data_IF_202971876352
#
_entry.id   IF_202971876352
#
_cell.length_a   1.000
_cell.length_b   1.000
_cell.length_c   1.000
_cell.angle_alpha   90.00
_cell.angle_beta   90.00
_cell.angle_gamma   90.00
#
_symmetry.space_group_name_H-M   'P 1'
#
loop_
_entity.id
_entity.type
_entity.pdbx_description
1 polymer ?
#
# COMPACT_ATOMS: atom_id res chain seq x y z
N UNK A 1 -5.31 9.88 3.35
CA UNK A 1 -6.51 9.38 2.30
C UNK A 1 -7.15 10.11 1.38
N UNK A 2 -8.08 10.95 1.84
CA UNK A 2 -8.79 12.08 0.54
C UNK A 2 -8.16 12.54 -0.29
N UNK A 3 -7.48 13.38 0.08
CA UNK A 3 -6.21 14.06 -1.33
C UNK A 3 -5.70 12.86 -2.26
N UNK A 4 -5.25 11.62 -1.78
CA UNK A 4 -5.06 10.65 -3.11
C UNK A 4 -6.45 10.06 -3.96
N UNK A 5 -7.68 10.21 -3.08
CA UNK A 5 -9.06 9.67 -3.78
C UNK A 5 -9.26 10.92 -5.18
N UNK A 6 -9.03 12.13 -4.33
CA UNK A 6 -9.38 13.67 -5.04
C UNK A 6 -8.42 13.77 -6.35
N UNK A 7 -7.25 13.15 -6.29
CA UNK A 7 -6.58 12.97 -7.26
C UNK A 7 -7.18 11.76 -8.44
N UNK A 8 -6.77 10.71 -7.73
CA UNK A 8 -7.55 9.90 -8.59
C UNK A 8 -8.72 10.23 -9.41
N UNK A 9 -9.04 10.51 -9.04
CA UNK A 9 -10.97 11.17 -9.22
C UNK A 9 -10.62 12.47 -10.57
N UNK A 10 -9.51 13.09 -10.77
CA UNK A 10 -9.60 14.53 -11.15
C UNK A 10 -8.89 13.51 -12.85
N UNK A 11 -8.50 12.44 -12.89
CA UNK A 11 -7.62 12.12 -13.89
C UNK A 11 -8.33 11.75 -14.90
N UNK A 12 -8.18 12.15 -16.22
CA UNK A 12 -9.00 11.75 -17.32
C UNK A 12 -8.97 10.09 -18.03
N UNK A 13 -8.31 9.23 -16.94
CA UNK A 13 -8.54 7.67 -17.09
C UNK A 13 -9.29 7.25 -16.08
N UNK A 14 -9.64 8.19 -15.34
CA UNK A 14 -10.48 7.49 -13.76
C UNK A 14 -11.86 6.86 -14.22
N UNK A 15 -12.37 6.06 -14.11
CA UNK A 15 -13.79 4.92 -14.15
C UNK A 15 -14.32 5.16 -12.60
N UNK A 16 -15.75 4.98 -12.96
CA UNK A 16 -16.50 4.12 -11.95
C UNK A 16 -15.82 3.16 -11.38
N UNK A 17 -15.50 3.24 -10.03
CA UNK A 17 -15.18 2.15 -9.43
C UNK A 17 -13.31 1.65 -9.13
N UNK A 18 -12.87 2.60 -9.60
CA UNK A 18 -11.05 2.79 -9.53
C UNK A 18 -11.12 3.18 -8.20
N UNK A 19 -11.73 3.88 -7.09
CA UNK A 19 -11.43 4.03 -5.59
C UNK A 19 -11.96 3.18 -4.60
N UNK A 20 -11.53 2.78 -4.02
CA UNK A 20 -12.31 1.76 -3.13
C UNK A 20 -11.76 1.93 -1.88
N UNK A 21 -12.87 2.14 -1.08
CA UNK A 21 -12.62 2.69 0.83
C UNK A 21 -12.85 1.33 1.30
N UNK A 22 -11.85 1.21 2.02
CA UNK A 22 -11.70 -0.04 3.43
C UNK A 22 -11.92 0.81 4.25
N UNK A 23 -13.31 0.59 5.32
CA UNK A 23 -13.89 1.56 6.48
C UNK A 23 -13.43 1.26 8.00
N UNK A 24 -12.91 1.48 8.64
CA UNK A 24 -12.05 0.94 10.61
C UNK A 24 -13.65 0.71 10.59
N UNK A 25 -14.75 1.30 10.84
CA UNK A 25 -16.24 1.11 11.07
C UNK A 25 -16.70 0.58 10.59
N UNK A 26 -18.64 0.10 10.98
CA UNK A 26 -19.39 -0.26 10.21
C UNK A 26 -20.61 1.23 9.51
N UNK A 27 -20.08 2.21 9.73
CA UNK A 27 -20.87 3.54 9.48
C UNK A 27 -20.00 4.00 7.91
N UNK A 28 -20.96 3.65 6.95
CA UNK A 28 -20.66 3.91 5.30
C UNK A 28 -20.15 5.65 5.60
N UNK A 29 -20.95 6.39 6.50
CA UNK A 29 -20.75 8.14 5.86
C UNK A 29 -19.39 8.01 6.44
N UNK A 30 -18.52 7.66 7.32
CA UNK A 30 -17.21 7.86 7.53
C UNK A 30 -16.01 8.06 6.19
N UNK A 31 -16.89 7.54 4.82
CA UNK A 31 -16.12 8.05 3.80
C UNK A 31 -16.03 8.59 2.83
N UNK A 32 -14.64 9.33 2.57
CA UNK A 32 -14.70 10.77 1.93
C UNK A 32 -15.87 10.79 0.69
N UNK A 33 -15.94 11.82 0.41
CA UNK A 33 -16.92 11.97 -0.98
C UNK A 33 -15.98 11.75 -2.49
N UNK A 34 -14.96 11.18 -2.07
CA UNK A 34 -14.06 10.82 -4.04
C UNK A 34 -13.92 9.22 -3.64
N UNK A 35 -14.76 8.81 -2.63
CA UNK A 35 -14.71 6.76 -2.05
C UNK A 35 -16.02 6.92 -3.40
N UNK A 36 -15.53 5.26 -4.59
CA UNK A 36 -16.48 5.10 -5.56
C UNK A 36 -17.68 3.73 -4.25
N UNK A 37 -16.23 2.64 -3.94
CA UNK A 37 -17.18 1.50 -3.40
C UNK A 37 -16.43 1.70 -2.15
N UNK A 38 -17.11 1.97 -1.11
CA UNK A 38 -16.92 1.61 0.18
C UNK A 38 -17.55 0.37 0.97
N UNK A 39 -16.26 -0.20 2.06
CA UNK A 39 -16.38 -1.06 2.07
C UNK A 39 -16.53 -1.43 3.96
N UNK A 40 -16.98 -0.76 4.27
CA UNK A 40 -17.35 -0.69 6.05
C UNK A 40 -17.06 -2.21 6.41
N UNK A 41 -15.38 -2.79 7.54
CA UNK A 41 -15.46 -3.40 7.95
C UNK A 41 -15.28 -3.51 9.31
N UNK A 42 -15.57 -3.08 10.38
CA UNK A 42 -16.09 -2.67 11.32
C UNK A 42 -14.76 -3.37 12.10
N UNK A 43 -13.73 -3.70 11.82
CA UNK A 43 -12.37 -4.08 12.76
C UNK A 43 -11.53 -3.10 12.82
N UNK A 44 -11.60 -1.81 12.74
CA UNK A 44 -10.99 -0.70 13.40
C UNK A 44 -9.31 -0.71 12.47
N UNK A 45 -8.32 -1.00 13.44
CA UNK A 45 -6.98 -1.41 13.26
C UNK A 45 -6.58 -2.16 12.14
N UNK A 46 -7.09 -3.25 12.21
CA UNK A 46 -6.84 -4.41 11.48
C UNK A 46 -7.50 -4.80 10.11
N UNK A 47 -8.09 -3.33 10.13
CA UNK A 47 -8.54 -3.46 7.92
C UNK A 47 -7.31 -2.80 7.60
N UNK A 48 -6.18 -2.59 8.31
CA UNK A 48 -5.08 -1.90 7.71
C UNK A 48 -4.12 -2.90 7.14
N UNK A 49 -3.91 -4.24 7.25
CA UNK A 49 -3.62 -5.57 6.67
C UNK A 49 -4.16 -5.55 5.18
N UNK A 50 -5.52 -5.80 5.11
CA UNK A 50 -6.45 -5.81 3.95
C UNK A 50 -5.92 -4.62 3.00
N UNK A 51 -5.85 -3.01 3.27
CA UNK A 51 -5.29 -2.18 2.32
C UNK A 51 -3.85 -2.61 1.89
N UNK A 52 -3.02 -3.04 3.44
CA UNK A 52 -1.24 -3.27 2.84
C UNK A 52 -1.73 -4.20 1.77
N UNK A 53 -2.48 -5.54 1.38
CA UNK A 53 -2.19 -6.44 0.49
C UNK A 53 -2.74 -5.68 -1.47
N UNK A 54 -2.15 -5.16 -1.50
CA UNK A 54 -2.11 -4.22 -2.71
C UNK A 54 -1.00 -4.89 -3.55
N UNK A 55 -0.83 -4.72 -5.07
CA UNK A 55 0.16 -4.76 -5.44
C UNK A 55 1.13 -4.59 -5.38
N UNK A 56 1.09 -2.56 -5.29
CA UNK A 56 1.75 -1.69 -4.49
C UNK A 56 1.27 -1.30 -3.56
N UNK A 57 2.01 -0.09 -2.35
CA UNK A 57 1.49 0.25 -1.34
C UNK A 57 2.75 1.83 -1.70
N UNK A 58 1.66 2.92 -1.45
CA UNK A 58 2.52 4.14 -1.25
C UNK A 58 2.38 4.39 -0.35
N UNK A 59 3.37 5.28 0.53
CA UNK A 59 3.21 6.18 2.03
C UNK A 59 3.53 7.22 1.86
N UNK A 60 2.75 8.13 2.82
CA UNK A 60 3.03 9.21 1.98
C UNK A 60 3.07 9.93 3.67
N UNK A 61 3.70 10.33 4.04
CA UNK A 61 3.49 11.40 5.62
C UNK A 61 3.34 9.96 6.93
N UNK A 62 2.17 10.29 7.51
CA UNK A 62 1.80 9.20 8.26
C UNK A 62 2.25 9.00 9.95
N UNK A 63 1.29 8.54 10.70
CA UNK A 63 1.46 8.46 11.92
C UNK A 63 1.95 6.83 12.17
N UNK A 64 1.64 5.97 13.08
CA UNK A 64 1.48 4.57 13.95
C UNK A 64 0.62 4.01 12.60
N UNK A 65 -0.66 4.30 12.66
CA UNK A 65 -1.24 3.13 11.37
C UNK A 65 -0.67 3.54 10.23
N UNK A 66 0.04 4.17 9.09
CA UNK A 66 1.05 3.89 8.44
C UNK A 66 2.01 3.43 8.15
N UNK A 67 2.25 3.43 9.54
CA UNK A 67 3.71 2.19 9.69
C UNK A 67 3.65 0.70 10.03
N UNK A 68 2.19 0.86 10.31
CA UNK A 68 1.26 -0.51 10.87
C UNK A 68 1.18 -1.01 9.28
N UNK A 69 0.56 -0.01 7.71
CA UNK A 69 0.27 -0.57 6.86
C UNK A 69 1.82 -1.11 6.00
N UNK A 70 2.84 0.30 6.22
CA UNK A 70 3.86 -0.48 5.72
C UNK A 70 4.65 -1.64 6.19
N UNK A 71 4.60 -2.23 7.49
CA UNK A 71 5.33 -3.33 7.89
C UNK A 71 4.48 -4.41 7.45
N UNK A 72 3.18 -4.33 7.37
CA UNK A 72 1.83 -5.45 6.55
C UNK A 72 2.56 -5.52 5.36
N UNK A 73 2.88 -4.13 4.64
CA UNK A 73 3.10 -4.80 2.93
C UNK A 73 4.31 -5.40 3.06
N UNK A 74 5.35 -4.40 3.50
CA UNK A 74 6.68 -5.47 3.71
C UNK A 74 6.63 -6.86 4.19
N UNK A 75 5.72 -7.55 5.38
CA UNK A 75 5.67 -8.62 5.73
C UNK A 75 4.86 -9.62 4.42
N UNK A 76 4.09 -9.00 3.55
CA UNK A 76 2.76 -9.80 2.66
C UNK A 76 3.88 -9.35 1.36
N UNK A 77 5.29 -9.18 1.20
CA UNK A 77 5.85 -8.86 0.21
C UNK A 77 5.31 -8.40 -0.73
N UNK A 78 5.15 -7.17 -0.42
CA UNK A 78 4.45 -6.23 -1.63
C UNK A 78 5.59 -5.27 -2.01
N UNK A 79 5.75 -4.53 -3.30
CA UNK A 79 6.48 -3.87 -3.66
C UNK A 79 5.65 -2.33 -2.62
N UNK A 80 6.57 -1.78 -1.84
CA UNK A 80 6.21 -0.32 -0.94
C UNK A 80 7.44 0.70 -1.76
N UNK A 81 6.40 1.73 -1.53
CA UNK A 81 7.79 3.08 -1.83
C UNK A 81 7.55 3.75 -0.57
N UNK A 82 7.77 4.72 -0.35
CA UNK A 82 7.88 5.89 0.43
C UNK A 82 8.30 7.21 0.30
N UNK A 83 7.34 8.16 0.48
CA UNK A 83 7.57 9.69 0.12
C UNK A 83 8.72 10.33 0.79
N UNK A 84 9.94 10.29 0.62
CA UNK A 84 11.24 11.02 1.40
C UNK A 84 11.07 12.52 2.06
N UNK A 85 10.24 13.15 1.52
CA UNK A 85 10.33 14.64 1.38
C UNK A 85 8.91 15.15 2.44
N UNK A 86 8.07 14.56 2.78
CA UNK A 86 6.29 14.64 3.31
C UNK A 86 6.34 14.35 4.79
N UNK A 87 7.86 13.82 5.93
CA UNK A 87 7.97 13.94 7.24
C UNK A 87 7.12 12.56 7.84
N UNK A 88 6.76 12.45 8.89
CA UNK A 88 6.19 10.79 9.37
C UNK A 88 6.80 9.90 9.16
N UNK A 89 6.14 8.52 9.65
CA UNK A 89 7.01 7.19 8.91
C UNK A 89 7.54 6.87 7.59
N UNK A 90 6.38 7.66 6.63
CA UNK A 90 7.22 7.31 5.32
C UNK A 90 8.65 7.47 5.00
N UNK A 91 8.56 9.22 5.66
CA UNK A 91 10.55 9.41 5.12
C UNK A 91 10.95 9.18 6.21
N UNK A 92 10.86 8.50 7.70
CA UNK A 92 12.03 7.61 8.17
C UNK A 92 12.40 6.53 8.05
N UNK A 93 11.41 5.69 6.88
CA UNK A 93 11.64 4.03 6.36
C UNK A 93 12.21 4.69 5.15
N UNK A 94 11.96 5.52 4.55
CA UNK A 94 12.79 5.75 2.77
C UNK A 94 13.83 5.68 2.80
N UNK A 95 14.31 4.17 1.56
CA UNK A 95 15.23 4.06 1.29
C UNK A 95 16.33 2.54 1.49
N UNK A 96 15.66 2.62 2.75
CA UNK A 96 16.16 1.26 3.63
C UNK A 96 15.15 -0.03 3.61
N UNK A 97 15.74 -0.88 3.93
CA UNK A 97 14.65 -2.15 4.27
C UNK A 97 14.25 -2.47 5.38
N UNK A 98 13.11 -2.84 5.61
CA UNK A 98 12.28 -2.56 7.19
C UNK A 98 12.94 -3.35 8.09
N UNK A 99 13.53 -4.14 7.96
CA UNK A 99 14.28 -5.46 8.78
C UNK A 99 14.88 -6.13 8.05
N UNK A 100 15.70 -7.12 8.55
CA UNK A 100 16.97 -8.27 8.39
C UNK A 100 16.20 -9.08 7.36
N UNK A 101 14.88 -9.57 6.98
CA UNK A 101 14.54 -10.31 6.23
C UNK A 101 15.32 -10.21 4.69
N UNK A 102 15.08 -11.63 4.22
CA UNK A 102 15.33 -11.64 2.73
C UNK A 102 13.41 -11.91 1.92
N UNK A 103 13.59 -11.23 1.35
CA UNK A 103 12.22 -10.92 0.59
C UNK A 103 12.02 -11.82 -0.56
N UNK A 104 12.74 -11.34 -1.36
CA UNK A 104 12.97 -11.50 -2.44
C UNK A 104 14.82 -12.09 -3.00
N UNK A 105 15.00 -13.22 -2.33
CA UNK A 105 16.69 -13.11 -3.10
C UNK A 105 17.02 -12.96 -4.87
N UNK A 106 16.04 -13.18 -5.37
CA UNK A 106 16.37 -12.00 -6.92
C UNK A 106 16.62 -10.83 -7.32
N UNK A 107 15.93 -10.09 -6.06
CA UNK A 107 16.03 -8.79 -6.06
C UNK A 107 17.40 -8.40 -5.24
N UNK A 108 18.15 -7.79 -6.07
CA UNK A 108 19.50 -7.63 -5.12
C UNK A 108 19.52 -6.43 -4.06
N UNK A 109 18.41 -5.20 -4.43
CA UNK A 109 18.21 -4.21 -3.78
C UNK A 109 16.77 -4.26 -2.89
N UNK A 110 15.94 -5.32 -2.55
CA UNK A 110 15.02 -5.21 -2.09
C UNK A 110 14.91 -4.29 -0.61
N UNK A 111 13.73 -3.24 -0.85
CA UNK A 111 13.52 -2.29 0.25
C UNK A 111 11.98 -1.49 0.23
N UNK A 112 12.13 -0.68 1.09
CA UNK A 112 10.94 0.67 0.71
C UNK A 112 11.55 1.47 -0.24
N UNK A 113 11.13 1.56 -1.39
CA UNK A 113 11.72 2.24 -1.85
C UNK A 113 11.88 3.83 -1.83
N UNK A 114 12.55 4.99 -1.55
CA UNK A 114 12.52 6.48 -1.58
C UNK A 114 11.69 7.28 -2.60
N UNK A 115 11.02 8.12 -2.28
CA UNK A 115 10.06 9.00 -3.67
C UNK A 115 10.35 10.38 -3.15
N UNK A 116 10.41 10.93 -3.85
CA UNK A 116 10.33 12.48 -3.84
C UNK A 116 9.09 12.95 -4.69
N UNK A 117 8.53 12.46 -6.10
CA UNK A 117 7.67 13.09 -6.80
C UNK A 117 6.59 11.81 -7.19
N UNK A 118 5.79 12.29 -7.77
CA UNK A 118 4.65 11.11 -8.76
C UNK A 118 5.32 10.51 -9.54
N UNK A 119 5.75 11.43 -9.97
CA UNK A 119 6.63 10.96 -11.67
C UNK A 119 7.28 9.46 -11.31
N UNK A 120 8.81 9.77 -10.14
CA UNK A 120 9.51 9.08 -10.10
C UNK A 120 8.28 7.37 -9.25
N UNK A 121 7.41 7.65 -8.30
CA UNK A 121 6.42 6.86 -8.02
C UNK A 121 6.29 5.77 -9.16
N UNK A 122 5.78 6.52 -10.42
CA UNK A 122 5.12 5.88 -11.27
C UNK A 122 5.82 5.15 -12.18
N UNK A 123 7.53 5.48 -12.17
CA UNK A 123 8.54 5.04 -12.70
C UNK A 123 8.83 3.81 -12.08
N UNK A 124 9.15 3.83 -10.78
CA UNK A 124 9.13 2.37 -10.01
C UNK A 124 8.31 1.86 -10.12
N UNK A 125 7.12 2.19 -9.86
CA UNK A 125 5.75 1.23 -10.01
C UNK A 125 5.86 0.01 -11.54
N UNK A 126 5.88 1.12 -12.77
CA UNK A 126 6.34 0.65 -13.82
C UNK A 126 7.08 -0.47 -13.83
N UNK A 127 8.59 -0.30 -13.20
CA UNK A 127 9.44 -1.21 -13.39
C UNK A 127 9.25 -2.39 -12.45
N UNK A 128 8.65 -2.05 -11.49
CA UNK A 128 9.08 -3.32 -10.48
C UNK A 128 7.59 -3.95 -9.83
N UNK A 129 6.78 -3.65 -10.35
CA UNK A 129 5.40 -4.03 -9.49
C UNK A 129 5.01 -5.68 -10.36
N UNK A 130 6.00 -5.87 -11.25
CA UNK A 130 5.50 -7.44 -11.50
C UNK A 130 6.98 -8.30 -11.08
N UNK A 131 8.00 -7.24 -10.35
CA UNK A 131 8.84 -8.25 -9.70
C UNK A 131 8.34 -8.99 -8.29
N UNK A 132 7.34 -8.42 -7.58
CA UNK A 132 6.73 -8.62 -6.23
C UNK A 132 5.36 -8.99 -6.49
N UNK A 133 5.51 -10.53 -6.56
CA UNK A 133 4.22 -11.12 -6.72
C UNK A 133 4.26 -12.36 -5.77
N UNK A 134 5.12 -12.31 -4.81
CA UNK A 134 5.00 -13.49 -3.54
C UNK A 134 3.22 -13.48 -3.02
N UNK A 135 2.49 -14.19 -3.23
CA UNK A 135 1.35 -14.63 -2.91
C UNK A 135 1.13 -15.80 -2.19
N UNK A 136 0.67 -15.95 -0.87
CA UNK A 136 0.00 -17.03 -0.63
C UNK A 136 -0.91 -17.75 -1.92
N UNK A 137 -0.26 -18.96 -2.24
CA UNK A 137 -0.92 -20.10 -3.37
C UNK A 137 -2.02 -20.40 -3.00
N UNK A 138 -2.55 -20.88 -1.91
CA UNK A 138 -3.60 -21.09 -0.98
C UNK A 138 -3.33 -22.59 -0.14
N UNK A 139 -3.90 -23.05 0.18
CA UNK A 139 -3.74 -24.35 1.27
C UNK A 139 -3.44 -25.67 0.68
N UNK A 140 -2.25 -26.04 1.14
CA UNK A 140 -1.71 -27.47 -0.04
C UNK A 140 -2.71 -28.53 0.88
N UNK A 141 -3.23 -28.90 0.45
CA UNK A 141 -4.44 -30.18 0.62
C UNK A 141 -3.11 -31.39 0.25
N UNK A 142 -2.33 -31.95 1.14
CA UNK A 142 -2.09 -32.88 1.27
C UNK A 142 -2.92 -34.48 0.87
N UNK A 143 -3.06 -34.92 -0.38
CA UNK A 143 -3.61 -35.73 -0.80
C UNK A 143 -3.01 -37.02 0.47
N UNK A 144 -3.58 -37.68 0.81
CA UNK A 144 -2.92 -39.35 2.27
C UNK A 144 -3.07 -40.36 0.80
#
# INVERSE_FOLDING_TARGET
MEAACAGAKSSSKYREGDIIGILPSFDINERNPYIDIAIPTGIDVYRNVIVANAAAVVAVGGGGGTLCEIANAWALHRLVLAYSNCGGWAAKVAGAPLDARVRYPEIEDDKIYAVGSPAEALELINAKVELYTHYHKGIVFFKG
#
